data_IF_755222450509
#
_entry.id   IF_755222450509
#
_cell.length_a   1.000
_cell.length_b   1.000
_cell.length_c   1.000
_cell.angle_alpha   90.00
_cell.angle_beta   90.00
_cell.angle_gamma   90.00
#
_symmetry.space_group_name_H-M   'P 1'
#
loop_
_entity.id
_entity.type
_entity.pdbx_description
1 polymer ?
#
# COMPACT_ATOMS: atom_id res chain seq x y z
N UNK A 1 -91.13 27.41 -18.64
CA UNK A 1 -90.78 28.27 -20.39
C UNK A 1 -89.38 28.59 -20.13
N UNK A 2 -89.08 28.36 -21.76
CA UNK A 2 -87.71 28.87 -22.28
C UNK A 2 -86.46 29.35 -21.50
N UNK A 3 -85.70 29.52 -21.61
CA UNK A 3 -84.66 29.09 -22.92
C UNK A 3 -83.16 28.76 -22.95
N UNK A 4 -82.72 27.78 -24.23
CA UNK A 4 -81.52 27.69 -24.81
C UNK A 4 -80.22 28.35 -24.36
N UNK A 5 -79.48 27.93 -24.56
CA UNK A 5 -78.07 28.58 -24.89
C UNK A 5 -76.52 28.00 -24.78
N UNK A 6 -75.74 27.65 -25.15
CA UNK A 6 -75.01 27.02 -26.38
C UNK A 6 -73.62 26.54 -25.79
N UNK A 7 -72.82 26.04 -27.22
CA UNK A 7 -71.49 24.98 -26.67
C UNK A 7 -70.55 25.93 -27.00
N UNK A 8 -69.49 26.18 -26.64
CA UNK A 8 -68.56 26.45 -26.54
C UNK A 8 -66.95 25.63 -26.33
N UNK A 9 -66.31 24.89 -27.30
CA UNK A 9 -65.43 23.83 -26.98
C UNK A 9 -64.09 24.92 -27.34
N UNK A 10 -63.11 24.81 -26.55
CA UNK A 10 -61.76 25.91 -26.44
C UNK A 10 -60.56 25.04 -26.39
N UNK A 11 -60.01 25.19 -28.07
CA UNK A 11 -59.11 24.29 -28.09
C UNK A 11 -57.61 24.31 -27.64
N UNK A 12 -57.26 24.04 -26.37
CA UNK A 12 -56.24 24.12 -26.07
C UNK A 12 -54.67 23.53 -26.72
N UNK A 13 -53.83 24.40 -27.18
CA UNK A 13 -52.76 24.24 -27.91
C UNK A 13 -51.41 24.14 -27.10
N UNK A 14 -51.16 22.83 -26.50
CA UNK A 14 -50.01 22.69 -25.22
C UNK A 14 -48.51 22.90 -26.18
N UNK A 15 -48.27 24.56 -25.98
CA UNK A 15 -46.94 24.79 -26.05
C UNK A 15 -45.71 24.15 -25.10
N UNK A 16 -45.02 23.18 -26.12
CA UNK A 16 -43.62 22.59 -24.98
C UNK A 16 -42.83 23.20 -25.11
N UNK A 17 -42.24 23.78 -23.63
CA UNK A 17 -41.05 24.55 -23.69
C UNK A 17 -39.95 24.07 -24.52
N UNK A 18 -39.14 24.44 -25.08
CA UNK A 18 -37.66 24.05 -25.66
C UNK A 18 -36.63 23.89 -24.73
N UNK A 19 -35.82 22.88 -24.25
CA UNK A 19 -35.03 23.33 -23.18
C UNK A 19 -34.17 24.09 -23.83
N UNK A 20 -33.55 25.21 -23.25
CA UNK A 20 -32.37 26.05 -23.16
C UNK A 20 -31.23 25.29 -22.10
N UNK A 21 -30.18 25.02 -23.15
CA UNK A 21 -29.41 24.46 -22.65
C UNK A 21 -28.57 26.03 -22.00
N UNK A 22 -27.96 26.49 -20.78
CA UNK A 22 -27.65 27.64 -20.52
C UNK A 22 -25.74 27.02 -20.69
N UNK A 23 -24.93 28.19 -21.25
CA UNK A 23 -23.34 27.68 -21.51
C UNK A 23 -23.05 27.61 -20.41
N UNK A 24 -21.66 26.60 -19.90
CA UNK A 24 -21.21 26.30 -18.88
C UNK A 24 -20.79 27.76 -18.00
N UNK A 25 -20.73 27.77 -16.41
CA UNK A 25 -19.87 28.93 -16.57
C UNK A 25 -18.47 28.96 -16.48
N UNK A 26 -17.99 30.05 -16.95
CA UNK A 26 -16.70 30.31 -17.35
C UNK A 26 -15.47 29.66 -16.53
N UNK A 27 -15.12 29.06 -16.34
CA UNK A 27 -13.94 28.73 -15.65
C UNK A 27 -12.72 29.44 -14.89
N UNK A 28 -13.04 29.16 -13.64
CA UNK A 28 -12.75 30.50 -12.76
C UNK A 28 -10.91 30.15 -12.45
N UNK A 29 -9.94 30.21 -12.71
CA UNK A 29 -8.50 29.73 -12.96
C UNK A 29 -7.59 29.05 -11.87
N UNK A 30 -8.37 29.75 -10.83
CA UNK A 30 -7.84 29.29 -9.54
C UNK A 30 -8.72 27.91 -9.10
N UNK A 31 -10.04 27.75 -9.46
CA UNK A 31 -10.72 26.87 -9.04
C UNK A 31 -11.00 25.37 -9.79
N UNK A 32 -11.19 24.39 -9.38
CA UNK A 32 -11.19 23.15 -10.10
C UNK A 32 -12.38 22.15 -9.75
N UNK A 33 -13.57 22.39 -10.98
CA UNK A 33 -14.41 21.18 -10.82
C UNK A 33 -14.40 20.05 -10.18
N UNK A 34 -14.25 19.53 -9.12
CA UNK A 34 -14.17 17.81 -9.26
C UNK A 34 -15.70 17.08 -9.04
N UNK A 35 -15.61 16.17 -9.73
CA UNK A 35 -17.30 15.30 -9.72
C UNK A 35 -17.00 14.30 -8.65
N UNK A 36 -18.02 14.08 -8.25
CA UNK A 36 -18.60 12.40 -7.53
C UNK A 36 -19.55 11.77 -7.86
N UNK A 37 -20.06 10.52 -7.14
CA UNK A 37 -21.03 9.99 -7.47
C UNK A 37 -22.20 11.03 -6.74
N UNK A 38 -21.56 11.82 -5.66
CA UNK A 38 -22.74 12.90 -5.13
C UNK A 38 -23.30 14.10 -5.80
N UNK A 39 -22.24 14.18 -6.40
CA UNK A 39 -22.46 15.54 -7.34
C UNK A 39 -21.18 16.43 -7.79
N UNK A 40 -21.20 17.43 -8.38
CA UNK A 40 -20.12 18.22 -8.96
C UNK A 40 -19.91 19.39 -7.87
N UNK A 41 -18.45 19.86 -7.52
CA UNK A 41 -18.59 20.82 -6.49
C UNK A 41 -16.86 21.86 -6.51
N UNK A 42 -16.85 22.85 -6.58
CA UNK A 42 -16.03 23.67 -7.17
C UNK A 42 -14.67 23.90 -6.18
N UNK A 43 -13.78 23.10 -6.09
CA UNK A 43 -12.54 23.23 -5.23
C UNK A 43 -11.81 24.56 -5.33
N UNK A 44 -10.80 25.14 -4.57
CA UNK A 44 -9.84 26.03 -5.32
C UNK A 44 -8.80 25.10 -5.71
N UNK A 45 -7.76 25.69 -6.52
CA UNK A 45 -6.82 24.32 -7.16
C UNK A 45 -5.43 23.82 -5.89
N UNK A 46 -5.11 24.59 -5.10
CA UNK A 46 -4.33 25.12 -3.97
C UNK A 46 -5.31 23.87 -2.95
N UNK A 47 -6.35 23.49 -2.94
CA UNK A 47 -7.16 23.25 -2.04
C UNK A 47 -6.33 21.34 -1.69
N UNK A 48 -5.57 21.19 -0.24
CA UNK A 48 -5.28 20.48 0.17
C UNK A 48 -6.27 19.67 1.06
N UNK A 49 -6.58 18.29 0.58
CA UNK A 49 -7.18 17.10 1.61
C UNK A 49 -7.18 17.23 2.66
N UNK A 50 -5.71 17.13 2.79
CA UNK A 50 -5.23 17.23 4.31
C UNK A 50 -4.92 18.47 5.23
N UNK A 51 -5.67 18.81 5.86
CA UNK A 51 -5.38 20.18 6.94
C UNK A 51 -4.90 19.73 8.17
N UNK A 52 -3.62 19.50 8.59
CA UNK A 52 -2.93 19.09 9.97
C UNK A 52 -3.51 20.44 10.89
N UNK A 53 -4.18 21.55 10.79
CA UNK A 53 -4.62 22.30 11.87
C UNK A 53 -6.07 21.92 12.10
N UNK A 54 -7.20 20.53 11.66
CA UNK A 54 -8.15 20.32 11.55
C UNK A 54 -7.99 19.03 12.32
N UNK A 55 -6.83 18.56 12.57
CA UNK A 55 -7.09 17.25 13.23
C UNK A 55 -7.75 17.10 14.58
N UNK A 56 -8.61 15.96 14.56
CA UNK A 56 -9.14 15.36 15.45
C UNK A 56 -8.54 15.26 17.21
N UNK A 57 -9.35 15.49 18.29
CA UNK A 57 -8.48 15.78 19.57
C UNK A 57 -7.75 14.12 19.75
N UNK A 58 -9.04 13.14 19.25
CA UNK A 58 -8.59 12.13 19.36
C UNK A 58 -7.35 10.78 18.10
N UNK A 59 -7.70 11.67 17.39
CA UNK A 59 -5.86 11.66 16.17
C UNK A 59 -4.56 12.41 16.73
N UNK A 60 -5.23 13.37 17.49
CA UNK A 60 -3.43 13.85 18.49
C UNK A 60 -3.55 13.28 19.28
N UNK A 61 -3.91 12.86 20.62
CA UNK A 61 -3.64 12.06 21.22
C UNK A 61 -3.37 11.17 20.98
N UNK A 62 -3.79 10.09 19.92
CA UNK A 62 -2.80 9.29 19.12
C UNK A 62 -1.56 9.26 19.12
N UNK A 63 -1.28 10.81 17.92
CA UNK A 63 0.11 10.98 17.92
C UNK A 63 0.80 10.99 18.74
N UNK A 64 0.23 11.50 19.92
CA UNK A 64 1.46 11.91 21.00
C UNK A 64 1.60 10.29 21.85
N UNK A 65 0.79 9.30 21.85
CA UNK A 65 1.08 8.30 22.27
C UNK A 65 2.04 7.70 21.83
N UNK A 66 1.94 8.20 20.40
CA UNK A 66 2.90 7.38 19.52
C UNK A 66 4.79 7.80 19.75
N UNK A 67 4.67 9.09 20.05
CA UNK A 67 5.74 9.83 20.15
C UNK A 67 6.24 9.55 21.63
N UNK A 68 5.29 8.89 22.78
CA UNK A 68 5.70 9.21 24.05
C UNK A 68 6.22 7.83 24.10
N UNK A 69 5.43 6.34 23.99
CA UNK A 69 6.36 4.85 23.08
C UNK A 69 7.59 5.39 22.56
N UNK A 70 7.68 5.91 21.59
CA UNK A 70 8.96 5.96 20.37
C UNK A 70 9.99 6.27 21.79
N UNK A 71 9.69 7.46 22.42
CA UNK A 71 10.85 7.66 23.76
C UNK A 71 11.10 6.62 24.10
N UNK A 72 10.10 6.15 24.84
CA UNK A 72 10.32 4.87 25.86
C UNK A 72 11.04 3.41 24.93
N UNK A 73 10.83 3.36 23.45
CA UNK A 73 11.43 2.21 22.81
C UNK A 73 12.82 2.75 22.48
N UNK A 74 13.53 3.71 22.16
CA UNK A 74 14.86 4.77 22.27
C UNK A 74 16.07 3.59 23.87
N UNK A 75 15.15 3.68 24.86
CA UNK A 75 15.97 3.52 26.36
C UNK A 75 16.01 2.04 26.36
N UNK A 76 14.98 1.06 26.05
CA UNK A 76 14.46 0.08 26.62
C UNK A 76 14.31 -0.87 25.47
N UNK A 77 15.09 -1.49 25.50
CA UNK A 77 15.08 -3.13 24.34
C UNK A 77 13.71 -3.72 24.56
N UNK A 78 13.11 -3.55 25.56
CA UNK A 78 11.68 -4.37 26.05
C UNK A 78 10.64 -3.60 25.64
N UNK A 79 11.32 -2.62 25.50
CA UNK A 79 9.91 -1.30 25.24
C UNK A 79 9.84 -1.49 23.59
N UNK A 80 10.93 -1.04 23.07
CA UNK A 80 10.65 -1.44 21.28
C UNK A 80 10.46 -2.59 20.92
N UNK A 81 10.69 -3.95 21.94
CA UNK A 81 9.86 -5.46 20.99
C UNK A 81 8.33 -4.77 21.45
N UNK A 82 7.87 -4.33 22.78
CA UNK A 82 6.26 -3.96 23.03
C UNK A 82 6.14 -2.97 21.65
N UNK A 83 6.71 -2.17 21.47
CA UNK A 83 6.33 -0.77 20.86
C UNK A 83 6.12 -1.71 19.06
N UNK A 84 7.21 -2.38 19.07
CA UNK A 84 6.73 -3.32 17.81
C UNK A 84 5.17 -4.48 17.31
N UNK A 85 5.48 -4.68 18.15
CA UNK A 85 4.19 -5.52 18.49
C UNK A 85 2.83 -4.93 18.80
N UNK A 86 2.70 -3.80 18.81
CA UNK A 86 1.58 -3.27 19.05
C UNK A 86 1.37 -2.67 17.61
N UNK A 87 2.56 -1.61 16.98
CA UNK A 87 2.38 -1.47 15.74
C UNK A 87 2.37 -2.59 14.74
N UNK A 88 2.37 -3.87 14.98
CA UNK A 88 2.00 -5.19 14.26
C UNK A 88 0.60 -5.73 13.96
N UNK A 89 0.40 -5.24 15.49
CA UNK A 89 -1.20 -5.28 15.65
C UNK A 89 -2.55 -4.59 15.22
N UNK A 90 -1.86 -2.88 15.41
CA UNK A 90 -2.93 -2.02 15.31
C UNK A 90 -3.36 -1.73 17.03
N UNK A 91 -2.60 -2.07 17.86
CA UNK A 91 -3.36 -2.12 19.64
C UNK A 91 -2.98 -1.12 19.62
N UNK A 92 -4.32 0.09 19.90
CA UNK A 92 -4.45 1.51 20.06
C UNK A 92 -3.55 2.65 19.27
N UNK A 93 -3.31 2.08 18.40
CA UNK A 93 -2.24 2.77 17.06
C UNK A 93 -2.65 2.52 16.03
N UNK A 94 -2.47 3.11 14.70
CA UNK A 94 -2.41 2.78 13.42
C UNK A 94 -1.53 1.71 13.64
N UNK A 95 -2.18 0.63 12.87
CA UNK A 95 -1.23 -0.62 12.31
C UNK A 95 0.14 -0.16 11.31
N UNK A 96 1.28 -0.30 11.87
CA UNK A 96 2.18 -0.18 10.57
C UNK A 96 3.54 -1.49 10.51
N UNK A 97 3.13 -2.12 10.14
CA UNK A 97 3.71 -3.45 9.80
C UNK A 97 5.46 -2.85 9.55
N UNK A 98 5.91 -2.51 8.46
CA UNK A 98 7.37 -1.40 8.04
C UNK A 98 7.95 -0.92 9.69
N UNK A 99 7.36 -0.34 10.06
CA UNK A 99 7.72 0.31 11.08
C UNK A 99 7.97 -0.61 12.20
N UNK A 100 7.00 -1.37 12.73
CA UNK A 100 7.41 -2.76 13.19
C UNK A 100 8.37 -3.37 12.86
N UNK A 101 9.12 -3.62 11.92
CA UNK A 101 10.44 -4.83 12.05
C UNK A 101 11.12 -3.22 12.17
N UNK A 102 11.16 -2.30 11.93
CA UNK A 102 12.50 -1.54 12.26
C UNK A 102 12.71 -1.87 13.93
N UNK A 103 11.40 -0.82 14.74
CA UNK A 103 11.66 -1.10 15.96
C UNK A 103 11.81 -2.69 16.73
N UNK A 104 11.78 -3.66 16.01
CA UNK A 104 11.84 -5.13 16.05
C UNK A 104 13.38 -5.58 16.10
N UNK A 105 13.27 -4.80 15.01
CA UNK A 105 15.11 -5.40 14.78
C UNK A 105 16.29 -4.53 15.54
N UNK A 106 15.59 -2.85 15.90
CA UNK A 106 16.14 -2.21 16.92
C UNK A 106 16.65 -2.76 18.31
N UNK A 107 15.39 -3.32 18.78
CA UNK A 107 15.61 -4.23 20.33
C UNK A 107 16.19 -5.58 19.83
N UNK A 108 16.50 -6.69 18.77
CA UNK A 108 17.32 -7.54 18.36
C UNK A 108 18.68 -7.30 18.58
N UNK A 109 18.80 -5.90 17.95
CA UNK A 109 20.46 -5.41 17.62
C UNK A 109 20.86 -5.13 19.27
N UNK A 110 19.83 -4.62 19.96
CA UNK A 110 20.19 -4.36 21.59
C UNK A 110 19.97 -5.61 22.28
N UNK A 111 20.21 -6.58 21.88
CA UNK A 111 20.29 -7.73 22.36
C UNK A 111 18.96 -8.74 22.80
N UNK A 112 17.98 -8.06 22.70
CA UNK A 112 16.33 -8.59 23.42
C UNK A 112 16.21 -9.56 22.64
N UNK A 113 16.23 -11.13 23.51
CA UNK A 113 15.61 -12.15 22.51
C UNK A 113 14.46 -12.62 22.37
N UNK A 114 13.61 -12.05 22.59
CA UNK A 114 12.40 -12.26 21.95
C UNK A 114 12.32 -12.01 20.44
N UNK A 115 12.73 -10.22 20.72
CA UNK A 115 12.82 -9.61 19.49
C UNK A 115 13.31 -10.77 18.14
N UNK A 116 15.29 -10.78 18.62
CA UNK A 116 15.87 -11.77 17.66
C UNK A 116 15.22 -12.78 17.31
N UNK A 117 13.97 -13.85 18.14
CA UNK A 117 13.69 -15.12 17.81
C UNK A 117 12.37 -14.59 16.89
N UNK A 118 11.58 -13.45 16.79
CA UNK A 118 10.32 -13.35 16.22
C UNK A 118 10.93 -12.58 14.86
N UNK A 119 11.85 -11.66 14.86
CA UNK A 119 12.50 -11.47 13.42
C UNK A 119 12.69 -12.62 12.68
N UNK A 120 13.31 -13.70 13.79
CA UNK A 120 13.67 -15.04 12.74
C UNK A 120 13.04 -15.65 12.16
N UNK A 121 11.62 -15.73 12.83
CA UNK A 121 10.42 -16.42 12.17
C UNK A 121 9.93 -15.62 11.33
N UNK A 122 9.34 -14.26 11.63
CA UNK A 122 9.28 -13.47 10.33
C UNK A 122 10.04 -13.21 9.36
N UNK A 123 11.19 -13.53 8.88
CA UNK A 123 12.10 -13.78 7.98
C UNK A 123 11.73 -14.95 7.43
N UNK A 124 11.60 -15.74 7.79
CA UNK A 124 11.33 -17.37 7.59
C UNK A 124 10.07 -17.22 6.76
N UNK A 125 8.80 -16.82 7.52
CA UNK A 125 7.67 -17.06 7.07
C UNK A 125 7.38 -15.57 5.50
N UNK A 126 8.51 -14.81 5.68
CA UNK A 126 7.56 -13.67 5.15
C UNK A 126 6.48 -12.49 5.43
N UNK A 127 6.65 -12.06 5.38
CA UNK A 127 5.40 -10.39 5.82
C UNK A 127 5.20 -9.59 4.48
N UNK A 128 3.72 -9.71 4.11
CA UNK A 128 3.38 -9.12 3.03
C UNK A 128 3.65 -9.44 1.97
N UNK A 129 4.39 -8.20 1.78
CA UNK A 129 4.90 -7.51 0.35
C UNK A 129 6.78 -8.07 0.65
N UNK A 130 7.13 -8.07 1.61
CA UNK A 130 8.51 -8.22 2.17
C UNK A 130 8.66 -9.36 1.64
N UNK A 131 7.88 -10.63 1.64
CA UNK A 131 8.82 -11.92 0.79
C UNK A 131 9.16 -12.46 2.24
N UNK A 132 9.47 -13.91 1.84
CA UNK A 132 10.66 -14.39 3.00
C UNK A 132 12.05 -14.23 2.72
N UNK A 133 13.33 -13.89 3.58
CA UNK A 133 14.71 -14.18 3.21
C UNK A 133 14.64 -14.78 4.20
N UNK A 134 15.25 -16.33 4.04
CA UNK A 134 16.22 -17.09 4.60
C UNK A 134 17.65 -17.25 4.96
N UNK A 135 17.94 -15.92 4.72
CA UNK A 135 19.07 -15.83 5.06
C UNK A 135 19.31 -14.68 6.02
N UNK A 136 18.28 -13.74 6.15
CA UNK A 136 18.44 -13.10 7.33
C UNK A 136 17.57 -13.78 8.60
N UNK A 137 17.09 -14.78 8.02
CA UNK A 137 16.43 -15.87 9.34
C UNK A 137 17.16 -16.80 9.66
N UNK A 138 18.17 -16.86 9.04
CA UNK A 138 19.20 -17.62 9.54
C UNK A 138 20.68 -17.15 11.08
N UNK A 139 20.85 -15.59 9.91
CA UNK A 139 21.24 -14.73 11.35
C UNK A 139 20.84 -14.61 12.41
N UNK A 140 19.63 -14.29 12.63
CA UNK A 140 18.76 -14.36 13.83
C UNK A 140 18.89 -15.81 14.58
N UNK A 141 17.93 -16.31 14.01
CA UNK A 141 17.91 -17.86 14.75
C UNK A 141 18.92 -18.46 14.94
N UNK A 142 20.51 -18.07 14.34
CA UNK A 142 21.36 -18.36 14.56
C UNK A 142 21.70 -17.75 16.29
N UNK A 143 21.55 -16.63 16.57
CA UNK A 143 21.99 -16.22 17.79
C UNK A 143 20.95 -16.39 18.87
N UNK A 144 19.66 -16.55 18.84
CA UNK A 144 18.77 -17.53 19.63
C UNK A 144 19.19 -18.90 20.31
N UNK A 145 19.27 -19.87 19.05
CA UNK A 145 19.89 -21.16 19.48
C UNK A 145 20.83 -21.24 19.51
N UNK A 146 21.95 -20.16 19.58
CA UNK A 146 23.41 -20.28 20.75
C UNK A 146 23.03 -20.40 21.85
N UNK A 147 21.82 -19.31 22.56
CA UNK A 147 21.20 -19.52 23.38
C UNK A 147 20.80 -20.58 24.52
N UNK A 148 20.56 -21.45 23.11
CA UNK A 148 20.00 -22.64 24.02
C UNK A 148 18.40 -22.83 23.49
N UNK A 149 17.70 -22.08 23.15
CA UNK A 149 16.31 -22.19 22.58
C UNK A 149 16.11 -23.27 21.50
N UNK A 150 15.47 -24.36 22.03
CA UNK A 150 15.07 -25.09 20.99
C UNK A 150 14.28 -24.97 19.54
N UNK A 151 13.15 -23.83 20.00
CA UNK A 151 12.30 -23.75 18.83
C UNK A 151 12.97 -22.65 18.22
N UNK A 152 14.10 -22.05 18.41
CA UNK A 152 15.34 -21.24 17.53
C UNK A 152 15.78 -22.39 16.29
N UNK A 153 16.09 -23.11 17.42
CA UNK A 153 17.50 -24.25 16.48
C UNK A 153 16.55 -25.28 15.31
N UNK A 154 15.28 -25.48 15.55
CA UNK A 154 14.50 -26.27 14.92
C UNK A 154 14.31 -25.22 13.63
N UNK A 155 13.69 -24.13 13.52
CA UNK A 155 13.55 -22.93 12.54
C UNK A 155 14.74 -22.53 12.19
N UNK A 156 16.12 -22.81 12.43
CA UNK A 156 17.57 -22.61 12.28
C UNK A 156 17.75 -23.21 11.20
N UNK A 157 17.10 -24.60 11.15
CA UNK A 157 17.65 -26.29 10.30
C UNK A 157 16.37 -25.64 9.30
N UNK A 158 14.90 -25.26 9.49
CA UNK A 158 14.13 -25.01 8.41
C UNK A 158 14.64 -24.17 7.59
N UNK A 159 15.31 -22.72 7.74
CA UNK A 159 16.26 -21.30 7.48
C UNK A 159 17.40 -22.11 6.77
N UNK A 160 18.30 -22.70 7.11
CA UNK A 160 19.25 -23.25 6.18
C UNK A 160 18.59 -23.94 5.16
N UNK A 161 17.28 -25.11 5.10
CA UNK A 161 17.32 -25.31 3.77
C UNK A 161 16.27 -24.61 3.05
N UNK A 162 15.60 -23.63 3.38
CA UNK A 162 15.14 -22.89 2.73
C UNK A 162 16.41 -22.05 1.65
N UNK A 163 16.90 -21.35 2.31
CA UNK A 163 18.30 -20.90 1.51
C UNK A 163 18.84 -21.64 0.83
N UNK A 164 19.61 -22.79 0.83
CA UNK A 164 19.76 -23.85 -0.36
C UNK A 164 18.85 -23.99 -0.93
N UNK A 165 17.61 -24.43 -0.53
CA UNK A 165 16.62 -24.80 -2.02
C UNK A 165 16.83 -22.94 -3.20
N UNK A 166 16.71 -21.78 -2.09
CA UNK A 166 16.65 -20.90 -2.66
C UNK A 166 18.30 -20.64 -3.47
N UNK A 167 18.72 -20.70 -3.20
CA UNK A 167 20.17 -20.86 -3.72
C UNK A 167 20.28 -22.03 -5.09
N UNK A 168 19.60 -22.84 -4.49
CA UNK A 168 19.28 -24.08 -5.89
C UNK A 168 18.64 -23.55 -6.75
N UNK A 169 17.52 -23.02 -6.42
CA UNK A 169 16.65 -21.99 -7.63
C UNK A 169 17.55 -21.16 -8.28
N UNK A 170 18.04 -20.53 -7.54
CA UNK A 170 18.09 -19.11 -8.12
C UNK A 170 19.04 -19.46 -9.28
N UNK A 171 20.42 -20.30 -8.67
CA UNK A 171 21.25 -21.71 -10.36
C UNK A 171 20.70 -21.97 -11.34
N UNK A 172 19.87 -23.16 -10.87
CA UNK A 172 19.11 -23.68 -11.81
C UNK A 172 18.38 -22.64 -13.27
N UNK A 173 17.92 -21.49 -12.07
CA UNK A 173 17.53 -20.05 -13.33
C UNK A 173 18.40 -19.01 -14.15
N UNK A 174 19.56 -19.05 -13.54
CA UNK A 174 20.66 -18.70 -13.59
C UNK A 174 21.52 -19.17 -14.91
N UNK A 175 21.40 -20.52 -14.96
CA UNK A 175 21.82 -21.17 -15.61
C UNK A 175 21.25 -21.48 -17.28
N UNK A 176 19.87 -21.03 -16.69
CA UNK A 176 18.84 -21.26 -17.81
C UNK A 176 18.42 -19.98 -18.45
N UNK A 177 19.30 -18.81 -17.74
CA UNK A 177 18.35 -17.32 -18.25
C UNK A 177 19.05 -16.78 -19.79
N UNK A 178 20.50 -17.56 -20.02
CA UNK A 178 20.63 -17.03 -21.14
C UNK A 178 19.64 -17.48 -22.49
N UNK A 179 18.93 -19.40 -22.33
CA UNK A 179 18.17 -19.63 -23.07
C UNK A 179 16.81 -19.26 -23.01
N UNK A 180 16.41 -19.22 -22.14
CA UNK A 180 14.90 -18.61 -21.96
C UNK A 180 14.73 -17.35 -22.58
N UNK A 181 15.75 -16.03 -22.15
CA UNK A 181 15.84 -15.17 -22.91
C UNK A 181 15.96 -14.78 -24.52
N UNK A 182 17.12 -15.87 -24.75
CA UNK A 182 17.25 -16.30 -26.43
C UNK A 182 16.14 -16.41 -27.07
N UNK A 183 15.40 -17.59 -26.50
CA UNK A 183 14.47 -18.00 -26.97
C UNK A 183 13.51 -17.02 -26.94
N UNK A 184 13.05 -16.28 -25.92
CA UNK A 184 11.70 -15.61 -25.64
C UNK A 184 12.21 -14.43 -26.72
N UNK A 185 13.33 -13.67 -26.68
CA UNK A 185 13.77 -12.92 -27.68
C UNK A 185 13.95 -12.92 -28.91
N UNK A 186 14.03 -14.22 -29.50
CA UNK A 186 14.20 -14.88 -31.11
C UNK A 186 12.79 -15.35 -31.59
N UNK A 187 11.93 -15.85 -30.25
CA UNK A 187 10.20 -16.33 -30.21
C UNK A 187 9.46 -14.96 -30.75
N UNK A 188 9.51 -14.25 -29.95
CA UNK A 188 8.87 -12.78 -30.05
C UNK A 188 9.97 -11.85 -30.43
N UNK A 189 9.68 -11.75 -31.61
CA UNK A 189 10.54 -10.72 -32.41
C UNK A 189 9.91 -9.53 -32.51
N UNK A 190 9.70 -8.29 -31.83
CA UNK A 190 9.36 -7.39 -32.23
C UNK A 190 9.62 -6.31 -32.97
N UNK A 191 8.91 -6.56 -33.96
CA UNK A 191 9.10 -6.03 -34.97
C UNK A 191 8.99 -4.56 -35.27
N UNK A 192 8.23 -3.73 -34.10
CA UNK A 192 8.70 -2.40 -34.17
C UNK A 192 9.25 -1.99 -32.81
N UNK A 193 10.23 -1.13 -33.52
CA UNK A 193 11.49 -0.20 -32.37
C UNK A 193 11.58 1.00 -32.54
N UNK A 194 10.87 2.19 -31.35
CA UNK A 194 10.60 3.01 -31.07
C UNK A 194 12.63 4.16 -31.38
N UNK A 195 13.14 4.65 -32.51
CA UNK A 195 13.90 5.28 -32.26
C UNK A 195 13.74 6.55 -33.07
N UNK A 196 15.07 7.91 -32.31
CA UNK A 196 14.59 8.74 -32.99
C UNK A 196 12.76 9.83 -33.30
N UNK A 197 12.46 9.99 -32.52
CA UNK A 197 10.80 10.06 -32.32
C UNK A 197 10.07 9.00 -33.10
N UNK A 198 10.21 7.79 -34.15
CA UNK A 198 9.59 7.08 -35.05
C UNK A 198 9.31 5.52 -34.57
N UNK A 199 8.13 5.08 -35.13
CA UNK A 199 8.04 3.45 -34.85
C UNK A 199 9.00 2.91 -36.02
N UNK A 200 10.12 2.06 -36.00
CA UNK A 200 10.54 1.19 -37.23
C UNK A 200 9.78 -0.36 -37.30
N UNK A 201 9.82 -0.64 -38.20
CA UNK A 201 9.57 -1.90 -38.32
C UNK A 201 10.52 -3.14 -39.13
N UNK A 202 11.13 -3.48 -38.42
CA UNK A 202 12.23 -4.95 -38.16
C UNK A 202 11.99 -6.36 -38.86
N UNK A 203 11.90 -6.38 -40.05
CA UNK A 203 11.68 -7.56 -40.76
C UNK A 203 12.41 -9.16 -40.83
#
# INVERSE_FOLDING_TARGET
MKASFWIAILWEIATLPGCTQTPPPVANVNTVTICDESGCADRPRNYASFDPAKRSPEEEAANQRMVDLEALAEKDPSAAYDLALRLFRGDGIKQNTHKSVEWMRSAGERGHFEAQKALGRLYLTGLGEMGSDPGEAEKWLSMTASKGDKEARTLLKEATQARQTLQSNYRYWDRWRSTFYNYWSSGYNYHWRWDTGRWYYNY
#
